data_IF_215895068512
#
_entry.id   IF_215895068512
#
_cell.length_a   1.000
_cell.length_b   1.000
_cell.length_c   1.000
_cell.angle_alpha   90.00
_cell.angle_beta   90.00
_cell.angle_gamma   90.00
#
_symmetry.space_group_name_H-M   'P 1'
#
loop_
_entity.id
_entity.type
_entity.pdbx_description
1 polymer ?
#
# COMPACT_ATOMS: atom_id res chain seq x y z
N UNK A 1 18.93 -3.84 -5.36
CA UNK A 1 17.48 -4.17 -5.98
C UNK A 1 16.81 -2.81 -5.49
N UNK A 2 16.07 -1.69 -6.14
CA UNK A 2 15.70 -0.50 -5.59
C UNK A 2 14.29 -0.52 -6.44
N UNK A 3 13.75 -0.07 -5.53
CA UNK A 3 11.79 0.65 -6.30
C UNK A 3 11.36 0.94 -4.86
N UNK A 4 10.55 1.97 -5.23
CA UNK A 4 9.96 3.15 -4.01
C UNK A 4 8.64 2.87 -4.58
N UNK A 5 7.90 2.59 -3.70
CA UNK A 5 6.01 3.26 -3.79
C UNK A 5 5.89 3.95 -2.55
N UNK A 6 5.59 5.54 -3.44
CA UNK A 6 5.73 6.35 -2.72
C UNK A 6 4.30 7.18 -2.44
N UNK A 7 3.89 7.10 -1.52
CA UNK A 7 2.17 7.69 -1.00
C UNK A 7 2.33 8.88 -1.43
N UNK A 8 0.94 9.22 -1.95
CA UNK A 8 0.34 10.00 -2.57
C UNK A 8 0.49 11.71 -1.65
N UNK A 9 0.61 11.22 -0.48
CA UNK A 9 0.37 11.99 0.58
C UNK A 9 -1.30 11.95 0.78
N UNK A 10 -1.23 12.80 1.79
CA UNK A 10 -2.11 13.85 2.48
C UNK A 10 -2.43 15.29 2.06
N UNK A 11 -3.27 15.64 1.38
CA UNK A 11 -3.74 17.34 1.78
C UNK A 11 -4.27 17.90 2.72
N UNK A 12 -3.48 18.71 3.40
CA UNK A 12 -3.67 19.56 4.86
C UNK A 12 -4.33 20.97 4.51
N UNK A 13 -5.34 20.98 4.71
CA UNK A 13 -5.82 22.27 4.40
C UNK A 13 -5.16 23.23 4.62
N UNK A 14 -4.56 23.07 5.29
CA UNK A 14 -3.12 24.45 5.86
C UNK A 14 -1.66 24.75 5.49
N UNK A 15 -1.81 23.37 4.52
CA UNK A 15 -0.11 23.35 3.77
C UNK A 15 -0.68 23.36 2.19
N UNK A 16 0.82 24.42 1.90
CA UNK A 16 0.63 24.21 0.52
C UNK A 16 0.99 22.88 -0.52
N UNK A 17 1.80 21.95 0.48
CA UNK A 17 1.48 20.44 -0.02
C UNK A 17 0.15 19.91 -0.53
N UNK A 18 0.40 19.52 -2.21
CA UNK A 18 -1.12 19.27 -2.64
C UNK A 18 -0.71 17.40 -2.36
N UNK A 19 -1.71 16.41 -2.37
CA UNK A 19 -1.76 15.32 -2.28
C UNK A 19 -1.62 14.89 -4.15
N UNK A 20 -0.87 13.84 -4.11
CA UNK A 20 -0.47 13.00 -5.34
C UNK A 20 -1.04 12.25 -5.32
N UNK A 21 -1.00 11.10 -6.22
CA UNK A 21 -1.34 9.52 -6.23
C UNK A 21 -0.45 9.03 -5.60
N UNK A 22 -0.18 7.67 -4.96
CA UNK A 22 0.42 6.95 -5.24
C UNK A 22 1.15 6.30 -6.07
N UNK A 23 2.38 6.22 -6.58
CA UNK A 23 3.18 5.90 -7.48
C UNK A 23 3.98 4.47 -6.95
N UNK A 24 4.60 3.67 -7.73
CA UNK A 24 5.47 2.55 -7.47
C UNK A 24 6.60 3.42 -8.80
N UNK A 25 7.90 3.63 -8.69
CA UNK A 25 8.61 4.41 -8.93
C UNK A 25 9.93 3.04 -9.28
N UNK A 26 9.96 2.41 -10.46
CA UNK A 26 11.32 1.22 -10.16
C UNK A 26 12.59 1.94 -10.93
N UNK A 27 13.72 1.14 -10.33
CA UNK A 27 15.10 1.45 -11.51
C UNK A 27 15.14 1.13 -12.49
N UNK A 28 15.41 1.96 -13.42
CA UNK A 28 15.64 1.70 -14.50
C UNK A 28 14.45 1.45 -15.49
N UNK A 29 13.55 2.02 -15.23
CA UNK A 29 11.99 2.00 -16.20
C UNK A 29 11.95 2.57 -17.22
N UNK A 30 12.69 3.72 -17.12
CA UNK A 30 12.90 4.93 -17.70
C UNK A 30 11.63 5.38 -17.65
N UNK A 31 10.65 5.50 -16.97
CA UNK A 31 9.70 6.37 -16.66
C UNK A 31 10.00 7.78 -16.42
N UNK A 32 9.31 8.65 -17.40
CA UNK A 32 9.45 10.50 -17.12
C UNK A 32 7.99 10.63 -16.74
N UNK A 33 6.82 9.89 -17.19
CA UNK A 33 5.63 10.31 -16.75
C UNK A 33 4.78 9.28 -15.94
N UNK A 34 3.48 10.00 -15.03
CA UNK A 34 3.26 9.35 -14.08
C UNK A 34 1.79 7.79 -15.09
N UNK A 35 1.79 8.22 -16.37
CA UNK A 35 1.27 7.00 -17.23
C UNK A 35 2.16 6.25 -17.61
N UNK A 36 3.02 6.18 -17.04
CA UNK A 36 4.82 4.75 -17.54
C UNK A 36 4.92 4.29 -16.37
N UNK A 37 3.93 4.73 -15.39
CA UNK A 37 4.27 4.07 -13.77
C UNK A 37 3.02 3.27 -13.45
N UNK A 38 3.27 2.06 -12.49
CA UNK A 38 2.08 1.57 -11.59
C UNK A 38 1.21 2.62 -10.79
N UNK A 39 0.29 2.82 -10.87
CA UNK A 39 -0.07 3.80 -9.92
C UNK A 39 -1.44 3.68 -9.33
N UNK A 40 -1.86 4.29 -7.85
CA UNK A 40 -2.95 4.16 -7.39
C UNK A 40 -3.73 6.03 -7.61
N UNK A 41 -4.81 6.35 -8.13
CA UNK A 41 -5.50 7.31 -7.60
C UNK A 41 -6.69 7.21 -6.73
N UNK A 42 -6.81 7.85 -6.52
CA UNK A 42 -8.39 8.22 -5.41
C UNK A 42 -8.94 8.61 -6.29
N UNK A 43 -10.44 8.53 -5.90
CA UNK A 43 -11.49 8.96 -6.52
C UNK A 43 -12.01 10.59 -6.33
N UNK A 44 -12.16 10.64 -7.22
CA UNK A 44 -12.71 12.47 -7.48
C UNK A 44 -11.97 13.14 -8.52
N UNK A 45 -11.33 14.64 -9.05
CA UNK A 45 -11.32 14.98 -10.02
C UNK A 45 -10.64 15.90 -9.80
N UNK A 46 -10.36 16.27 -8.30
CA UNK A 46 -9.29 17.05 -7.84
C UNK A 46 -7.88 16.54 -7.11
N UNK A 47 -6.77 17.11 -7.12
CA UNK A 47 -6.34 16.37 -6.13
C UNK A 47 -6.20 17.35 -4.61
N UNK A 48 -7.00 18.74 -4.47
CA UNK A 48 -7.34 18.84 -3.43
C UNK A 48 -8.12 17.73 -2.24
N UNK A 49 -9.11 16.83 -3.40
CA UNK A 49 -9.71 15.64 -2.77
C UNK A 49 -9.40 14.03 -2.59
N UNK A 50 -7.87 14.19 -3.26
CA UNK A 50 -7.06 12.89 -3.16
C UNK A 50 -7.06 12.80 -1.57
N UNK A 51 -7.52 12.18 -1.01
CA UNK A 51 -7.66 11.61 0.12
C UNK A 51 -8.03 10.18 0.07
N UNK A 52 -7.81 9.24 0.70
CA UNK A 52 -7.94 7.34 1.09
C UNK A 52 -6.60 6.70 0.22
N UNK A 53 -5.27 7.08 0.65
CA UNK A 53 -4.60 6.25 0.08
C UNK A 53 -3.73 6.12 0.93
N UNK A 54 -3.44 4.70 1.35
CA UNK A 54 -2.81 4.11 2.32
C UNK A 54 -1.27 3.11 2.06
N UNK A 55 -0.29 3.70 2.17
CA UNK A 55 0.82 2.50 1.82
C UNK A 55 1.46 2.32 3.58
N UNK A 56 1.39 0.21 3.34
CA UNK A 56 2.25 0.10 4.00
C UNK A 56 3.49 -1.31 3.78
N UNK A 57 3.99 -0.55 3.63
CA UNK A 57 5.93 -1.08 3.56
C UNK A 57 5.80 -1.68 1.28
N UNK A 58 4.84 -2.48 1.07
CA UNK A 58 4.84 -3.03 -0.06
C UNK A 58 3.66 -2.62 -0.48
N UNK A 59 2.91 -2.72 0.45
CA UNK A 59 1.11 -2.64 -0.15
C UNK A 59 0.83 -1.29 -0.34
N UNK A 60 0.29 -1.27 -1.21
CA UNK A 60 -0.76 0.17 -1.22
C UNK A 60 -2.23 -0.37 -1.67
N UNK A 61 -3.29 0.45 -0.98
CA UNK A 61 -4.74 0.67 -1.13
C UNK A 61 -5.31 2.13 -1.41
N UNK A 62 -6.53 2.20 -2.17
CA UNK A 62 -6.81 2.97 -2.99
C UNK A 62 -8.79 2.78 -3.10
N UNK A 63 -9.34 4.12 -2.49
CA UNK A 63 -10.47 4.33 -3.36
C UNK A 63 -10.94 3.92 -4.40
N UNK A 64 -9.64 4.43 -5.00
CA UNK A 64 -9.58 4.34 -6.75
C UNK A 64 -9.06 3.15 -7.80
N UNK A 65 -9.20 2.62 -8.73
CA UNK A 65 -8.57 1.87 -9.25
C UNK A 65 -7.23 1.54 -9.75
N UNK A 66 -6.52 0.53 -9.51
CA UNK A 66 -4.99 0.86 -9.58
C UNK A 66 -4.85 1.26 -11.54
N UNK A 67 -4.54 1.67 -11.71
CA UNK A 67 -3.18 1.54 -13.53
C UNK A 67 -2.02 1.53 -13.47
N UNK A 68 -2.00 0.10 -14.50
CA UNK A 68 -0.53 -0.03 -15.15
C UNK A 68 0.27 1.15 -15.93
N UNK A 69 0.95 0.93 -16.19
CA UNK A 69 1.56 1.71 -17.26
C UNK A 69 1.30 1.36 -18.54
N UNK A 70 1.18 2.48 -19.47
CA UNK A 70 0.28 2.43 -20.56
C UNK A 70 1.11 1.32 -21.35
N UNK A 71 -0.14 -0.01 -21.91
CA UNK A 71 0.48 -0.55 -22.87
C UNK A 71 1.35 -1.67 -21.96
N UNK A 72 1.27 -2.03 -21.28
CA UNK A 72 1.50 -3.38 -20.12
C UNK A 72 0.49 -3.85 -19.72
N UNK A 73 0.60 -4.97 -19.94
CA UNK A 73 -0.77 -6.07 -20.35
C UNK A 73 -0.10 -7.29 -18.89
N UNK A 74 -1.39 -7.25 -18.32
CA UNK A 74 -1.05 -8.55 -17.12
C UNK A 74 -0.78 -9.73 -17.48
N UNK A 75 0.44 -10.37 -17.06
CA UNK A 75 1.05 -11.96 -17.47
C UNK A 75 0.24 -13.05 -16.69
N UNK A 76 -0.77 -12.70 -16.11
CA UNK A 76 -1.94 -13.74 -15.07
C UNK A 76 -2.78 -12.96 -14.56
N UNK A 77 -4.33 -13.08 -15.01
CA UNK A 77 -5.17 -12.23 -14.31
C UNK A 77 -6.28 -13.94 -13.50
N UNK A 78 -7.28 -13.38 -12.53
CA UNK A 78 -7.71 -14.35 -11.62
C UNK A 78 -8.64 -13.13 -10.65
N UNK A 79 -9.52 -13.67 -10.93
CA UNK A 79 -10.78 -13.18 -9.71
C UNK A 79 -10.34 -11.27 -9.50
N UNK A 80 -10.57 -10.43 -10.45
CA UNK A 80 -10.17 -8.98 -9.57
C UNK A 80 -8.75 -8.32 -9.67
N UNK A 81 -7.73 -9.89 -9.35
CA UNK A 81 -6.54 -9.30 -9.16
C UNK A 81 -5.75 -10.03 -10.69
N UNK A 82 -4.77 -8.96 -10.97
CA UNK A 82 -3.80 -8.89 -12.04
C UNK A 82 -2.52 -8.51 -11.70
N UNK A 83 -1.60 -9.82 -12.04
CA UNK A 83 -0.44 -9.83 -11.86
C UNK A 83 0.39 -9.33 -13.07
N UNK A 84 1.51 -8.69 -13.15
CA UNK A 84 2.70 -8.09 -13.85
C UNK A 84 3.70 -7.99 -13.32
N UNK A 85 4.87 -9.28 -14.57
CA UNK A 85 5.54 -9.38 -14.80
C UNK A 85 6.74 -7.90 -14.25
N UNK A 86 6.99 -6.70 -13.99
CA UNK A 86 7.59 -5.56 -13.53
C UNK A 86 9.14 -5.89 -14.43
N UNK A 87 9.36 -4.61 -15.11
CA UNK A 87 10.94 -4.12 -15.60
C UNK A 87 11.69 -4.54 -13.79
N UNK A 88 12.99 -4.64 -13.68
CA UNK A 88 13.93 -4.20 -12.82
C UNK A 88 13.75 -5.57 -11.32
N UNK A 89 13.30 -6.62 -12.01
CA UNK A 89 13.08 -8.01 -11.19
C UNK A 89 12.21 -7.99 -9.92
N UNK A 90 11.07 -7.48 -10.08
CA UNK A 90 9.71 -7.36 -9.45
C UNK A 90 8.64 -7.72 -9.76
N UNK A 91 8.09 -8.42 -8.87
CA UNK A 91 6.51 -8.59 -8.95
C UNK A 91 5.36 -7.98 -8.88
N UNK A 92 4.38 -7.40 -9.59
CA UNK A 92 3.66 -6.43 -8.76
C UNK A 92 1.75 -7.00 -9.25
N UNK A 93 1.26 -7.05 -8.41
CA UNK A 93 -0.05 -7.48 -8.48
C UNK A 93 -0.86 -6.12 -7.87
N UNK A 94 -1.98 -6.17 -8.58
CA UNK A 94 -3.40 -5.28 -8.26
C UNK A 94 -4.33 -6.02 -8.16
N UNK A 95 -5.51 -5.73 -7.26
CA UNK A 95 -6.61 -5.94 -7.35
C UNK A 95 -7.33 -4.67 -7.65
N UNK A 96 -8.68 -4.80 -8.58
CA UNK A 96 -10.06 -4.15 -8.64
C UNK A 96 -11.42 -4.62 -8.34
N UNK A 97 -11.47 -3.95 -6.51
CA UNK A 97 -12.91 -4.47 -6.28
C UNK A 97 -13.67 -3.22 -6.15
N UNK A 98 -15.19 -3.57 -5.43
CA UNK A 98 -16.04 -2.54 -5.10
C UNK A 98 -15.73 -1.39 -4.67
N UNK A 99 -14.93 -0.43 -5.55
CA UNK A 99 -14.85 0.63 -4.57
C UNK A 99 -13.18 1.03 -4.03
N UNK A 100 -12.33 -0.17 -4.33
CA UNK A 100 -11.17 -0.45 -3.98
C UNK A 100 -10.36 -0.52 -5.04
N UNK A 101 -8.85 -0.60 -4.72
CA UNK A 101 -8.10 -0.52 -5.60
C UNK A 101 -6.62 -0.76 -4.86
N UNK A 102 -5.74 -1.98 -5.17
CA UNK A 102 -4.70 -2.43 -4.34
C UNK A 102 -3.93 -2.85 -5.41
N UNK A 103 -2.58 -2.38 -4.94
CA UNK A 103 -1.52 -2.97 -4.94
C UNK A 103 -0.36 -3.29 -4.59
N UNK A 104 0.34 -4.30 -4.85
CA UNK A 104 1.39 -5.01 -3.76
C UNK A 104 2.52 -5.36 -4.61
N UNK A 105 3.87 -5.17 -4.00
CA UNK A 105 5.24 -5.37 -4.52
C UNK A 105 5.71 -6.49 -4.08
N UNK A 106 6.21 -6.90 -4.89
CA UNK A 106 7.18 -8.48 -4.34
C UNK A 106 8.13 -8.86 -5.47
N UNK A 107 9.30 -9.29 -4.50
CA UNK A 107 10.64 -9.63 -4.82
C UNK A 107 10.51 -10.78 -6.55
N UNK A 108 10.72 -10.60 -7.17
CA UNK A 108 10.98 -12.03 -8.31
C UNK A 108 11.44 -13.21 -7.78
N UNK A 109 11.98 -13.17 -6.75
CA UNK A 109 12.45 -14.37 -6.11
C UNK A 109 11.41 -15.32 -5.38
N UNK A 110 9.93 -14.50 -5.45
CA UNK A 110 8.98 -15.32 -5.27
C UNK A 110 8.48 -16.02 -6.29
N UNK A 111 7.82 -17.43 -6.25
CA UNK A 111 7.48 -17.96 -7.06
C UNK A 111 6.32 -17.08 -8.16
N UNK A 112 6.69 -16.90 -9.25
CA UNK A 112 5.41 -15.66 -9.70
C UNK A 112 4.97 -16.79 -10.15
N UNK A 113 4.37 -17.78 -10.69
CA UNK A 113 3.17 -18.39 -11.23
C UNK A 113 2.00 -19.19 -10.06
N UNK A 114 2.60 -19.31 -9.00
CA UNK A 114 1.69 -19.16 -7.33
C UNK A 114 1.64 -18.41 -6.43
N UNK A 115 2.09 -17.37 -6.85
CA UNK A 115 1.90 -16.00 -6.24
C UNK A 115 0.46 -15.39 -5.52
N UNK A 116 0.65 -15.43 -7.12
CA UNK A 116 -1.08 -14.85 -7.48
C UNK A 116 -2.41 -15.60 -6.78
N UNK A 117 -1.87 -16.87 -6.90
CA UNK A 117 -3.26 -18.11 -6.63
C UNK A 117 -2.91 -17.73 -4.87
N UNK A 118 -1.72 -18.12 -3.86
CA UNK A 118 -1.26 -17.89 -2.82
C UNK A 118 -2.33 -16.84 -2.21
N UNK A 119 -2.15 -15.42 -3.09
CA UNK A 119 -2.71 -14.13 -2.65
C UNK A 119 -4.63 -14.19 -2.76
N UNK A 120 -4.93 -15.12 -3.58
CA UNK A 120 -6.07 -15.21 -3.77
C UNK A 120 -6.85 -16.34 -2.88
N UNK A 121 -5.87 -17.01 -2.45
CA UNK A 121 -6.69 -18.73 -1.56
C UNK A 121 -6.60 -17.92 0.07
N UNK A 122 -6.13 -16.89 0.03
CA UNK A 122 -5.76 -16.17 1.61
C UNK A 122 -7.01 -15.03 1.73
N UNK A 123 -6.69 -14.14 0.80
CA UNK A 123 -7.69 -12.80 0.70
C UNK A 123 -8.98 -13.04 0.39
N UNK A 124 -8.94 -13.96 -1.10
CA UNK A 124 -10.11 -14.28 -1.87
C UNK A 124 -10.19 -13.92 -2.91
N UNK A 125 -11.51 -13.59 -3.86
CA UNK A 125 -11.23 -12.95 -5.16
C UNK A 125 -11.69 -11.36 -5.31
N UNK A 126 -12.84 -11.15 -4.47
CA UNK A 126 -13.13 -10.15 -4.14
C UNK A 126 -13.09 -8.95 -2.71
N UNK A 127 -12.38 -8.05 -2.70
CA UNK A 127 -11.93 -7.21 -1.65
C UNK A 127 -13.13 -5.89 -1.38
N UNK A 128 -13.46 -5.86 -0.40
CA UNK A 128 -14.20 -4.28 -0.02
C UNK A 128 -13.47 -3.75 -0.42
N UNK A 129 -14.27 -2.58 0.01
CA UNK A 129 -14.27 -0.82 0.32
C UNK A 129 -13.48 -0.63 1.68
N UNK A 130 -13.79 -1.50 3.15
CA UNK A 130 -13.25 -1.67 4.57
C UNK A 130 -13.11 -3.23 4.34
N UNK A 131 -12.47 -3.62 3.94
CA UNK A 131 -11.45 -5.37 4.86
C UNK A 131 -10.55 -5.55 5.54
N UNK A 132 -9.87 -6.72 5.28
CA UNK A 132 -8.36 -7.18 5.91
C UNK A 132 -7.57 -7.54 5.01
N UNK A 133 -6.12 -7.88 4.36
CA UNK A 133 -5.09 -8.15 4.09
C UNK A 133 -4.49 -8.99 5.08
N UNK A 134 -4.20 -10.42 4.73
CA UNK A 134 -3.47 -11.15 5.03
C UNK A 134 -2.27 -11.28 4.30
N UNK A 135 -1.08 -11.59 4.82
CA UNK A 135 0.03 -11.56 3.98
C UNK A 135 0.33 -13.15 4.16
N UNK A 136 0.63 -13.73 2.54
CA UNK A 136 0.58 -14.78 2.54
C UNK A 136 2.38 -15.48 3.58
N UNK A 137 2.42 -16.21 4.50
CA UNK A 137 3.45 -16.86 5.06
C UNK A 137 4.47 -17.40 4.14
N UNK A 138 4.24 -17.96 3.18
CA UNK A 138 4.83 -18.13 1.82
C UNK A 138 6.09 -16.98 1.07
N UNK A 139 5.50 -15.90 1.59
CA UNK A 139 6.02 -15.29 0.03
C UNK A 139 7.13 -14.25 0.72
N UNK A 140 8.16 -14.07 0.25
CA UNK A 140 9.12 -12.89 0.86
C UNK A 140 8.79 -11.97 0.34
N UNK A 141 8.26 -10.94 1.35
CA UNK A 141 8.06 -9.55 1.04
C UNK A 141 8.83 -8.32 2.08
N UNK A 142 8.41 -7.13 1.93
CA UNK A 142 8.61 -6.03 3.07
C UNK A 142 7.80 -6.23 4.41
N UNK A 143 6.74 -6.13 4.15
CA UNK A 143 5.66 -6.20 5.43
C UNK A 143 6.10 -7.77 5.99
N UNK A 144 5.95 -8.67 5.70
CA UNK A 144 6.32 -9.93 6.48
C UNK A 144 8.11 -9.98 6.94
N UNK A 145 9.12 -9.23 6.53
CA UNK A 145 10.34 -8.51 6.85
C UNK A 145 10.01 -7.81 7.86
N UNK A 146 9.11 -6.88 8.17
CA UNK A 146 8.72 -5.97 9.34
C UNK A 146 7.36 -6.95 10.54
N UNK A 147 7.44 -8.19 10.54
CA UNK A 147 6.32 -8.74 11.42
C UNK A 147 5.05 -8.08 11.06
N UNK A 148 4.54 -7.93 9.82
CA UNK A 148 3.14 -7.48 9.21
C UNK A 148 2.38 -9.10 8.90
N UNK A 149 1.50 -9.90 9.62
CA UNK A 149 1.30 -10.98 9.06
C UNK A 149 -0.57 -10.17 8.37
N UNK A 150 -0.94 -9.42 9.06
CA UNK A 150 -2.54 -8.61 8.54
C UNK A 150 -2.52 -7.15 8.45
N UNK A 151 -3.32 -6.85 7.31
CA UNK A 151 -3.76 -5.18 8.14
C UNK A 151 -5.03 -5.19 7.83
N UNK A 152 -6.00 -4.46 8.46
CA UNK A 152 -7.12 -3.60 8.04
C UNK A 152 -6.79 -2.44 7.42
N UNK A 153 -8.24 -2.17 6.51
CA UNK A 153 -8.25 -1.36 5.86
C UNK A 153 -9.51 -0.46 5.67
N UNK A 154 -9.66 0.86 5.50
CA UNK A 154 -10.88 1.39 5.40
C UNK A 154 -10.59 2.54 4.59
N UNK A 155 -10.72 2.71 2.96
CA UNK A 155 -10.70 3.72 1.67
C UNK A 155 -12.06 4.22 2.20
N UNK A 156 -13.04 4.39 2.74
CA UNK A 156 -14.07 5.32 2.79
C UNK A 156 -13.78 6.23 4.00
N UNK A 157 -12.71 6.40 4.79
CA UNK A 157 -12.31 6.89 5.89
C UNK A 157 -12.50 8.45 5.34
N UNK A 158 -13.17 9.35 6.34
CA UNK A 158 -12.72 11.01 5.76
C UNK A 158 -11.40 11.96 5.77
N UNK A 159 -11.66 13.10 4.86
CA UNK A 159 -10.40 13.33 4.82
C UNK A 159 -9.29 14.03 5.99
N UNK A 160 -8.47 13.47 6.24
CA UNK A 160 -7.40 14.23 7.12
C UNK A 160 -7.11 12.66 7.62
N UNK A 161 -7.56 11.31 7.65
CA UNK A 161 -7.62 10.11 8.08
C UNK A 161 -6.69 9.11 6.85
N UNK A 162 -5.74 8.34 7.75
CA UNK A 162 -5.40 7.11 7.38
C UNK A 162 -6.17 6.11 6.97
N UNK A 163 -5.83 5.56 5.83
CA UNK A 163 -6.88 4.46 5.46
C UNK A 163 -6.50 3.08 5.93
N UNK A 164 -4.97 3.00 6.55
CA UNK A 164 -4.79 1.74 7.27
C UNK A 164 -5.04 1.78 8.89
N UNK A 165 -5.90 1.13 9.35
CA UNK A 165 -6.51 1.44 10.52
C UNK A 165 -6.14 0.03 11.24
N UNK A 166 -5.28 -1.06 11.22
CA UNK A 166 -5.26 -1.97 12.17
C UNK A 166 -3.73 -2.57 11.32
N UNK A 167 -2.95 -3.11 12.11
CA UNK A 167 -1.91 -3.92 11.93
C UNK A 167 -1.62 -5.24 12.91
N UNK A 168 -1.83 -6.05 12.64
CA UNK A 168 -1.67 -7.53 13.31
C UNK A 168 -2.46 -7.06 14.65
N UNK A 169 -4.10 -7.01 14.26
CA UNK A 169 -4.86 -6.60 15.09
C UNK A 169 -4.78 -5.52 16.37
N UNK A 170 -3.35 -4.65 16.05
CA UNK A 170 -3.41 -3.96 16.65
C UNK A 170 -3.87 -2.35 16.24
N UNK A 171 -4.70 -1.28 16.67
CA UNK A 171 -5.10 -0.18 15.75
C UNK A 171 -4.20 1.00 15.76
N UNK A 172 -4.28 1.43 14.39
CA UNK A 172 -3.12 2.56 13.65
C UNK A 172 -4.11 3.95 14.48
N UNK A 173 -2.40 4.82 14.49
CA UNK A 173 -3.10 6.07 14.75
C UNK A 173 -3.68 6.82 13.03
N UNK A 174 -5.03 6.73 12.49
CA UNK A 174 -5.67 7.07 11.32
C UNK A 174 -5.24 8.83 11.65
N UNK A 175 -5.64 9.81 12.45
CA UNK A 175 -5.41 10.98 12.49
C UNK A 175 -3.97 11.33 12.16
N UNK A 176 -3.90 11.91 10.55
CA UNK A 176 -2.41 12.38 10.35
C UNK A 176 -2.20 13.70 11.19
N UNK A 177 -2.91 14.48 11.73
CA UNK A 177 -3.23 15.70 12.37
C UNK A 177 -2.21 15.77 13.34
N UNK A 178 -2.03 14.70 14.61
CA UNK A 178 -1.59 14.19 15.37
C UNK A 178 0.05 13.49 14.79
N UNK A 179 0.11 13.21 13.64
CA UNK A 179 1.54 13.07 13.42
C UNK A 179 2.52 13.63 13.41
N UNK A 180 4.06 13.24 13.71
CA UNK A 180 5.20 14.39 14.05
C UNK A 180 5.31 14.68 12.02
N UNK A 181 5.57 16.18 12.51
CA UNK A 181 6.02 16.80 11.16
C UNK A 181 6.71 16.32 10.72
N UNK A 182 7.65 16.36 11.22
CA UNK A 182 9.47 15.12 11.09
C UNK A 182 9.76 15.01 11.82
N UNK A 183 10.39 13.55 11.87
CA UNK A 183 10.94 12.96 12.89
C UNK A 183 12.34 12.76 12.23
N UNK A 184 13.27 13.97 12.79
CA UNK A 184 14.74 13.80 12.25
C UNK A 184 15.64 13.44 12.43
N UNK A 185 15.48 12.64 14.22
CA UNK A 185 16.53 11.77 14.54
C UNK A 185 16.71 10.16 14.51
N UNK A 186 15.90 9.96 13.51
CA UNK A 186 16.02 8.08 13.72
C UNK A 186 16.09 7.51 14.79
N UNK A 187 15.41 8.39 15.83
CA UNK A 187 15.46 7.48 17.37
C UNK A 187 13.91 7.79 17.73
N UNK A 188 12.96 6.86 17.72
CA UNK A 188 11.22 7.09 18.06
C UNK A 188 11.57 6.96 19.62
N UNK A 189 10.97 8.18 19.92
CA UNK A 189 11.44 8.64 21.19
C UNK A 189 10.16 8.50 21.99
N UNK A 190 9.96 7.90 23.18
CA UNK A 190 8.76 7.07 24.07
C UNK A 190 7.39 7.89 24.97
N UNK A 191 7.72 8.98 24.44
CA UNK A 191 6.82 9.81 25.13
C UNK A 191 5.86 10.05 23.95
N UNK A 192 4.81 8.81 23.25
CA UNK A 192 3.37 8.66 23.18
C UNK A 192 2.79 8.19 24.62
N UNK A 193 1.20 9.02 24.73
CA UNK A 193 0.53 7.95 25.97
C UNK A 193 0.54 7.06 25.55
N UNK A 194 1.00 6.04 26.60
CA UNK A 194 0.71 4.77 26.47
C UNK A 194 1.46 4.22 24.89
N UNK A 195 2.70 2.56 24.84
CA UNK A 195 3.22 2.17 23.92
C UNK A 195 2.20 0.67 23.74
N UNK A 196 0.56 1.39 23.48
CA UNK A 196 -0.36 0.34 23.02
C UNK A 196 -0.20 0.12 21.00
N UNK A 197 0.30 1.17 20.50
CA UNK A 197 -0.08 2.00 19.26
C UNK A 197 1.26 0.97 18.50
N UNK A 198 2.25 0.72 18.75
CA UNK A 198 3.38 -0.01 17.93
C UNK A 198 4.11 -1.49 19.02
N UNK A 199 2.84 -2.06 19.57
CA UNK A 199 3.72 -3.51 19.95
C UNK A 199 3.14 -4.78 18.87
N UNK A 200 2.22 -4.21 17.80
CA UNK A 200 2.24 -5.19 17.11
C UNK A 200 3.21 -5.04 16.04
N UNK A 201 4.15 -4.08 15.91
CA UNK A 201 5.60 -4.02 15.05
C UNK A 201 6.95 -4.77 15.23
N UNK A 202 6.77 -4.97 16.88
CA UNK A 202 8.03 -5.20 17.37
C UNK A 202 7.93 -6.28 18.69
N UNK A 203 6.95 -7.55 18.37
CA UNK A 203 7.08 -8.87 18.98
C UNK A 203 8.99 -9.41 18.36
N UNK A 204 9.77 -8.78 19.45
CA UNK A 204 10.58 -9.66 19.01
C UNK A 204 10.66 -11.19 19.53
N UNK A 205 10.82 -12.19 19.02
CA UNK A 205 11.46 -13.07 19.17
C UNK A 205 12.89 -12.91 20.37
N UNK A 206 12.22 -13.34 21.48
CA UNK A 206 13.32 -13.98 22.46
C UNK A 206 13.25 -15.68 22.52
#
# INVERSE_FOLDING_TARGET
MCWLLAAGGAGHGKSEVVAGPTVLMLQHDGASSIHDTFHLTGKGKSWKHFNNTGVLYNFAVTNGAPKPPAGMWPVKESANWSLYAGPSDVIVITHKGKGIGLLAVFDRNNCSSSLLDELIKVNGGELSSKDRIEVPHGVKCMAQRKGVRSFSYDVTQGHGAWVITEVNDQPTNTDFSTWPLIDIEGRWFPQQPEPHHLKALWADNQ
#
